data_IF_779070080705
#
_entry.id   IF_779070080705
#
_cell.length_a   1.000
_cell.length_b   1.000
_cell.length_c   1.000
_cell.angle_alpha   90.00
_cell.angle_beta   90.00
_cell.angle_gamma   90.00
#
_symmetry.space_group_name_H-M   'P 1'
#
loop_
_entity.id
_entity.type
_entity.pdbx_description
1 polymer ?
#
# COMPACT_ATOMS: atom_id res chain seq x y z
N UNK A 1 17.27 9.11 -7.33
CA UNK A 1 16.22 9.38 -7.46
C UNK A 1 15.99 8.92 -5.70
N UNK A 2 15.23 9.59 -4.92
CA UNK A 2 15.45 9.31 -3.51
C UNK A 2 14.31 8.33 -3.06
N UNK A 3 14.96 7.07 -2.61
CA UNK A 3 13.92 6.25 -2.18
C UNK A 3 12.64 6.58 -1.10
N UNK A 4 11.84 5.95 -1.10
CA UNK A 4 11.06 5.78 0.03
C UNK A 4 11.18 5.58 1.25
N UNK A 5 11.07 6.32 2.14
CA UNK A 5 11.63 6.06 3.91
C UNK A 5 10.52 5.32 4.36
N UNK A 6 10.28 5.21 5.44
CA UNK A 6 9.86 4.06 6.54
C UNK A 6 8.20 5.29 6.80
N UNK A 7 8.58 6.15 7.33
CA UNK A 7 6.84 7.53 7.02
C UNK A 7 6.33 7.25 5.95
N UNK A 8 7.24 7.59 4.66
CA UNK A 8 6.62 7.83 3.80
C UNK A 8 5.90 6.59 3.06
N UNK A 9 6.25 5.32 3.15
CA UNK A 9 5.22 4.16 3.21
C UNK A 9 4.44 3.88 3.91
N UNK A 10 4.28 4.42 4.95
CA UNK A 10 3.19 4.03 6.46
C UNK A 10 1.80 4.66 5.64
N UNK A 11 2.59 5.79 5.46
CA UNK A 11 1.37 7.05 4.47
C UNK A 11 0.37 6.57 3.35
N UNK A 12 1.47 5.84 2.21
CA UNK A 12 0.99 5.34 1.02
C UNK A 12 0.20 4.08 1.85
N UNK A 13 0.70 3.28 2.51
CA UNK A 13 0.17 2.31 3.14
C UNK A 13 -1.48 2.35 3.88
N UNK A 14 -1.45 4.17 4.45
CA UNK A 14 -2.77 4.37 4.79
C UNK A 14 -3.67 4.75 3.59
N UNK A 15 -3.04 5.37 2.27
CA UNK A 15 -4.27 5.23 1.44
C UNK A 15 -4.60 4.51 1.11
N UNK A 16 -3.96 3.23 0.66
CA UNK A 16 -4.14 2.36 0.46
C UNK A 16 -5.45 1.38 1.49
N UNK A 17 -5.61 1.61 2.58
CA UNK A 17 -6.16 0.91 3.36
C UNK A 17 -7.28 1.72 3.51
N UNK A 18 -7.63 2.93 2.88
CA UNK A 18 -8.82 3.49 2.78
C UNK A 18 -9.24 3.66 1.38
N UNK A 19 -8.76 2.93 0.56
CA UNK A 19 -9.15 2.56 -0.72
C UNK A 19 -8.78 3.58 -2.20
N UNK A 20 -7.49 4.05 -1.35
CA UNK A 20 -6.68 4.85 -2.39
C UNK A 20 -7.06 6.49 -2.03
N UNK A 21 -7.46 6.91 -1.23
CA UNK A 21 -7.80 8.18 -0.61
C UNK A 21 -8.05 8.49 0.63
N UNK A 22 -7.40 9.10 0.97
CA UNK A 22 -7.26 9.48 2.62
C UNK A 22 -7.40 10.96 3.27
N UNK A 23 -7.61 11.17 3.87
CA UNK A 23 -7.65 12.94 4.46
C UNK A 23 -7.34 12.63 5.95
N UNK A 24 -7.66 14.34 6.62
CA UNK A 24 -7.08 14.94 7.43
C UNK A 24 -7.62 13.32 8.78
N UNK A 25 -8.74 13.34 8.95
CA UNK A 25 -9.32 12.10 9.78
C UNK A 25 -8.82 11.02 9.63
N UNK A 26 -8.40 10.26 8.83
CA UNK A 26 -7.64 9.13 8.67
C UNK A 26 -5.98 9.11 9.28
N UNK A 27 -5.75 10.21 8.86
CA UNK A 27 -4.25 10.77 9.53
C UNK A 27 -4.59 10.85 10.95
N UNK A 28 -5.41 11.43 11.71
CA UNK A 28 -5.71 11.46 13.16
C UNK A 28 -5.72 10.00 13.68
N UNK A 29 -6.75 9.12 12.97
CA UNK A 29 -7.01 8.16 13.73
C UNK A 29 -5.60 6.85 13.34
N UNK A 30 -4.86 7.66 12.97
CA UNK A 30 -4.01 6.39 12.13
C UNK A 30 -2.38 6.06 13.62
N UNK A 31 -1.67 5.44 12.94
CA UNK A 31 -0.26 5.56 13.95
C UNK A 31 0.60 6.17 13.60
N UNK A 32 -0.03 7.35 12.72
CA UNK A 32 1.02 8.60 12.39
C UNK A 32 0.66 9.59 12.87
N UNK A 33 0.23 9.43 13.72
CA UNK A 33 -0.14 10.59 14.86
C UNK A 33 0.46 10.57 15.89
N UNK A 34 1.49 9.76 16.20
CA UNK A 34 2.71 9.80 17.28
C UNK A 34 3.66 10.97 16.62
N UNK A 35 3.85 11.01 15.18
CA UNK A 35 4.90 11.71 14.92
C UNK A 35 4.81 13.50 14.57
N UNK A 36 3.65 13.93 15.03
CA UNK A 36 2.66 15.51 15.33
C UNK A 36 2.68 15.24 13.78
N UNK A 37 2.04 17.38 13.86
CA UNK A 37 1.75 17.77 12.45
C UNK A 37 3.07 18.07 11.50
N UNK A 38 3.66 18.57 12.21
CA UNK A 38 4.89 19.26 11.02
C UNK A 38 5.68 18.20 10.57
N UNK A 39 5.32 16.99 11.12
CA UNK A 39 6.82 16.02 10.15
C UNK A 39 5.57 15.09 9.53
N UNK A 40 4.18 14.94 9.91
CA UNK A 40 3.03 14.88 9.08
C UNK A 40 2.87 15.70 7.81
N UNK A 41 2.97 16.92 8.28
CA UNK A 41 2.96 18.04 6.85
C UNK A 41 3.84 17.93 5.92
N UNK A 42 5.30 17.75 6.72
CA UNK A 42 6.76 17.74 5.69
C UNK A 42 6.38 16.32 5.06
N UNK A 43 6.02 15.40 5.39
CA UNK A 43 5.84 13.96 4.64
C UNK A 43 4.89 13.92 3.74
N UNK A 44 3.81 14.77 3.84
CA UNK A 44 2.49 14.73 2.67
C UNK A 44 2.95 15.49 1.25
N UNK A 45 4.09 16.62 1.72
CA UNK A 45 4.62 17.81 1.10
C UNK A 45 5.72 16.92 -0.33
N UNK A 46 6.27 15.77 0.63
CA UNK A 46 7.64 15.50 -0.12
C UNK A 46 6.74 14.54 -0.86
N UNK A 47 6.06 13.38 -0.77
CA UNK A 47 5.62 12.71 -1.70
C UNK A 47 4.25 13.68 -2.75
N UNK A 48 4.01 14.57 -2.42
CA UNK A 48 3.34 15.20 -3.40
C UNK A 48 3.87 16.05 -4.14
N UNK A 49 5.44 16.30 -4.11
CA UNK A 49 6.38 17.16 -4.91
C UNK A 49 7.06 15.62 -5.82
N UNK A 50 7.48 14.25 -5.12
CA UNK A 50 7.49 13.38 -6.13
C UNK A 50 6.55 12.68 -6.85
N UNK A 51 5.14 13.12 -6.72
CA UNK A 51 4.14 12.73 -7.51
C UNK A 51 3.62 11.14 -7.02
N UNK A 52 3.77 11.20 -5.59
CA UNK A 52 3.26 9.86 -5.09
C UNK A 52 1.49 9.75 -4.76
N UNK A 53 1.52 11.10 -4.31
CA UNK A 53 -0.14 11.51 -3.80
C UNK A 53 -0.02 12.50 -4.78
N UNK A 54 -1.83 13.18 -4.79
CA UNK A 54 -2.27 14.17 -5.37
C UNK A 54 -3.43 15.04 -4.22
N UNK A 55 -3.40 16.21 -4.71
CA UNK A 55 -4.35 16.54 -3.62
C UNK A 55 -5.20 16.62 -4.10
N UNK A 56 -6.48 16.74 -3.47
CA UNK A 56 -8.18 16.82 -4.37
C UNK A 56 -8.37 17.98 -4.23
N UNK A 57 -9.54 18.42 -4.62
CA UNK A 57 -10.20 20.11 -4.53
C UNK A 57 -11.35 19.72 -3.23
N UNK A 58 -10.90 18.61 -2.37
CA UNK A 58 -11.85 18.47 -1.06
C UNK A 58 -10.74 18.94 0.12
N UNK A 59 -9.49 18.76 -0.19
CA UNK A 59 -8.41 18.65 1.06
C UNK A 59 -8.28 17.23 1.20
N UNK A 60 -8.76 15.96 0.96
CA UNK A 60 -8.29 15.16 0.42
C UNK A 60 -7.11 14.53 -0.19
N UNK A 61 -6.10 13.57 -0.03
CA UNK A 61 -5.04 12.88 -0.80
C UNK A 61 -5.79 11.49 -1.74
N UNK A 62 -4.70 11.55 -2.77
CA UNK A 62 -5.02 10.17 -3.76
C UNK A 62 -3.50 9.64 -3.79
N UNK A 63 -3.67 8.52 -4.04
CA UNK A 63 -2.64 7.35 -4.21
C UNK A 63 -2.63 7.68 -5.77
N UNK A 64 -1.33 8.19 -6.17
CA UNK A 64 -1.09 7.97 -7.64
C UNK A 64 -1.12 7.19 -8.55
N UNK A 65 -0.81 6.74 -9.85
CA UNK A 65 -0.25 5.73 -10.50
C UNK A 65 0.85 5.42 -10.22
N UNK A 66 2.05 6.82 -10.01
CA UNK A 66 3.42 6.01 -10.08
C UNK A 66 3.75 5.69 -8.77
N UNK A 67 2.68 6.10 -7.70
CA UNK A 67 2.74 5.05 -6.37
C UNK A 67 2.69 3.56 -6.16
N UNK A 68 1.25 3.18 -7.29
CA UNK A 68 1.35 1.89 -7.60
C UNK A 68 2.30 1.10 -8.14
N UNK A 69 2.72 1.99 -9.07
CA UNK A 69 4.01 1.27 -9.88
C UNK A 69 4.85 0.87 -9.00
N UNK A 70 5.39 1.75 -7.93
CA UNK A 70 6.05 1.44 -6.87
C UNK A 70 5.87 0.08 -6.06
N UNK A 71 4.66 0.21 -5.48
CA UNK A 71 4.41 -0.72 -4.59
C UNK A 71 3.73 -2.09 -5.25
N UNK A 72 3.56 -2.24 -6.62
CA UNK A 72 2.70 -3.23 -7.42
C UNK A 72 3.06 -3.39 -8.65
N UNK A 73 4.06 -2.62 -9.27
CA UNK A 73 4.69 -2.77 -10.57
C UNK A 73 4.88 -4.04 -10.92
N UNK A 74 5.06 -4.26 -12.73
CA UNK A 74 5.19 -5.63 -13.10
C UNK A 74 6.80 -6.57 -12.86
N UNK A 75 8.02 -5.30 -12.42
CA UNK A 75 8.49 -5.65 -11.29
C UNK A 75 8.85 -6.52 -10.72
N UNK A 76 7.54 -6.60 -9.53
CA UNK A 76 6.86 -7.37 -8.20
C UNK A 76 6.85 -8.38 -8.40
N UNK A 77 6.76 -9.38 -7.45
CA UNK A 77 6.37 -10.68 -8.10
C UNK A 77 5.03 -10.83 -7.64
N UNK A 78 4.25 -11.26 -8.14
CA UNK A 78 2.59 -11.09 -8.03
C UNK A 78 2.60 -11.88 -6.28
N UNK A 79 3.35 -12.70 -5.69
CA UNK A 79 3.47 -13.08 -4.27
C UNK A 79 3.47 -12.49 -3.68
N UNK A 80 4.39 -11.45 -4.23
CA UNK A 80 5.19 -10.39 -3.13
C UNK A 80 3.64 -9.17 -3.00
N UNK A 81 3.19 -8.87 -3.92
CA UNK A 81 2.20 -7.63 -4.20
C UNK A 81 1.09 -8.20 -3.20
N UNK A 82 0.88 -9.54 -3.66
CA UNK A 82 -0.02 -10.28 -2.33
C UNK A 82 -0.09 -9.73 -1.02
N UNK A 83 1.06 -10.55 -0.63
CA UNK A 83 1.39 -10.50 0.66
C UNK A 83 1.36 -8.91 1.35
N UNK A 84 2.28 -8.35 0.57
CA UNK A 84 2.10 -6.50 0.65
C UNK A 84 0.69 -5.97 1.31
N UNK A 85 -0.34 -6.26 0.07
CA UNK A 85 -1.71 -6.09 0.17
C UNK A 85 -2.64 -6.58 1.49
N UNK A 86 -2.62 -7.82 1.66
CA UNK A 86 -2.75 -8.50 2.80
C UNK A 86 -2.26 -8.40 4.41
N UNK A 87 -0.68 -7.41 4.63
CA UNK A 87 -0.21 -6.96 5.53
C UNK A 87 -0.79 -5.66 5.77
N UNK A 88 -1.06 -5.03 4.75
CA UNK A 88 -1.85 -3.32 5.19
C UNK A 88 -2.95 -3.75 5.28
N UNK A 89 -4.14 -4.62 4.66
CA UNK A 89 -5.79 -5.26 5.17
C UNK A 89 -5.91 -6.09 4.79
N UNK A 90 -6.77 -6.60 5.08
CA UNK A 90 -7.45 -8.07 5.03
C UNK A 90 -8.67 -7.90 3.93
N UNK A 91 -8.35 -8.57 3.21
CA UNK A 91 -9.06 -8.63 1.84
C UNK A 91 -9.72 -9.44 1.21
N UNK A 92 -10.78 -9.34 0.48
CA UNK A 92 -11.76 -10.64 -0.21
C UNK A 92 -10.60 -11.27 -1.32
N UNK A 93 -11.05 -12.19 -2.28
CA UNK A 93 -10.42 -12.19 -3.06
C UNK A 93 -10.98 -11.32 -4.51
N UNK A 94 -12.04 -10.96 -4.12
CA UNK A 94 -12.32 -9.63 -5.38
C UNK A 94 -11.84 -8.09 -5.26
N UNK A 95 -11.76 -8.20 -3.50
CA UNK A 95 -10.73 -6.93 -3.14
C UNK A 95 -9.29 -7.36 -3.91
N UNK A 96 -8.57 -8.06 -3.74
CA UNK A 96 -7.23 -8.34 -4.54
C UNK A 96 -7.11 -8.18 -6.19
N UNK A 97 -8.33 -8.81 -6.72
CA UNK A 97 -8.31 -9.07 -7.98
C UNK A 97 -8.84 -7.58 -8.21
N UNK A 98 -9.31 -6.24 -7.79
CA UNK A 98 -9.87 -4.96 -8.23
C UNK A 98 -8.35 -3.85 -7.83
N UNK A 99 -7.92 -4.50 -6.70
CA UNK A 99 -6.64 -3.60 -6.28
C UNK A 99 -5.64 -3.96 -7.58
N UNK A 100 -5.17 -5.20 -7.41
CA UNK A 100 -3.63 -5.40 -8.16
C UNK A 100 -4.13 -5.91 -9.59
N UNK A 101 -5.30 -5.94 -10.17
CA UNK A 101 -5.33 -5.67 -11.62
C UNK A 101 -5.06 -7.08 -12.39
N UNK A 102 -5.07 -8.49 -10.77
CA UNK A 102 -4.47 -9.68 -11.62
C UNK A 102 -5.50 -10.95 -11.70
N UNK A 103 -5.67 -11.79 -12.07
CA UNK A 103 -6.35 -12.61 -12.75
C UNK A 103 -6.51 -13.35 -10.84
N UNK A 104 -7.75 -13.80 -11.07
CA UNK A 104 -8.02 -14.85 -9.73
C UNK A 104 -7.18 -16.22 -10.06
N UNK A 105 -6.80 -17.04 -10.80
CA UNK A 105 -6.38 -18.06 -11.28
C UNK A 105 -4.88 -17.64 -11.13
N UNK A 106 -4.46 -16.37 -11.11
CA UNK A 106 -2.94 -15.94 -10.95
C UNK A 106 -2.64 -15.83 -9.85
N UNK A 107 -3.88 -14.94 -8.80
CA UNK A 107 -3.80 -15.13 -7.38
C UNK A 107 -3.70 -16.50 -6.03
N UNK A 108 -4.36 -17.38 -6.71
CA UNK A 108 -4.66 -18.09 -6.67
C UNK A 108 -3.41 -19.09 -6.37
N UNK A 109 -2.35 -19.06 -7.94
CA UNK A 109 -1.73 -19.99 -7.79
C UNK A 109 -0.33 -19.60 -6.77
N UNK A 110 -0.42 -17.95 -6.38
CA UNK A 110 0.68 -17.38 -5.56
C UNK A 110 0.69 -17.92 -4.72
N UNK A 111 -0.66 -18.18 -4.09
CA UNK A 111 -1.35 -17.79 -2.74
C UNK A 111 -1.32 -19.29 -2.05
N UNK A 112 -0.76 -20.70 -3.02
CA UNK A 112 -0.60 -22.03 -2.90
C UNK A 112 0.69 -22.23 -2.91
N UNK A 113 1.47 -20.91 -3.72
CA UNK A 113 3.03 -21.18 -3.67
C UNK A 113 3.38 -20.81 -2.27
N UNK A 114 3.09 -19.72 -1.58
CA UNK A 114 3.33 -18.56 -0.64
C UNK A 114 2.67 -20.66 0.93
N UNK A 115 1.90 -20.81 0.85
CA UNK A 115 0.67 -22.30 1.93
C UNK A 115 1.60 -23.44 1.87
N UNK A 116 2.64 -23.62 0.46
CA UNK A 116 3.63 -24.70 0.51
C UNK A 116 5.18 -24.19 1.03
N UNK A 117 5.18 -22.76 1.13
CA UNK A 117 6.60 -22.32 1.38
C UNK A 117 6.59 -22.63 2.90
N UNK A 118 5.28 -22.13 3.48
CA UNK A 118 5.27 -21.81 4.96
C UNK A 118 5.36 -22.99 5.43
N UNK A 119 4.80 -24.39 5.26
CA UNK A 119 4.37 -25.70 4.73
C UNK A 119 5.79 -26.03 5.37
N UNK A 120 7.11 -25.99 4.48
CA UNK A 120 8.51 -26.47 4.66
C UNK A 120 9.08 -25.44 5.69
N UNK A 121 8.40 -24.16 6.53
CA UNK A 121 9.39 -23.57 7.16
C UNK A 121 8.43 -24.07 8.29
N UNK A 122 7.72 -25.08 8.40
CA UNK A 122 7.04 -25.06 10.28
C UNK A 122 6.97 -26.53 10.36
N UNK A 123 6.96 -27.78 9.55
CA UNK A 123 7.10 -28.74 9.32
C UNK A 123 8.69 -29.16 9.80
N UNK A 124 8.81 -30.02 11.02
CA UNK A 124 9.49 -30.67 11.89
C UNK A 124 10.96 -31.17 10.98
#
# INVERSE_FOLDING_TARGET
MRKLGTIDLEVLHLAVKENGTFNETHLENSELKRLGVGKILDTLGSLKDRKFISLNNNGSFSITPVAKEILWGESIPVWAKVLRLLQIKSCSMEQIIDILQISKTEILQEVEKLRQNQSKWVSP
#
